data_IF_998062752001
#
_entry.id   IF_998062752001
#
_cell.length_a   1.000
_cell.length_b   1.000
_cell.length_c   1.000
_cell.angle_alpha   90.00
_cell.angle_beta   90.00
_cell.angle_gamma   90.00
#
_symmetry.space_group_name_H-M   'P 1'
#
loop_
_entity.id
_entity.type
_entity.pdbx_description
1 polymer ?
#
# COMPACT_ATOMS: atom_id res chain seq x y z
N UNK A 1 -6.10 21.36 13.22
CA UNK A 1 -5.87 20.64 12.31
C UNK A 1 -6.41 20.15 10.97
N UNK A 2 -7.08 21.47 10.56
CA UNK A 2 -8.32 20.95 9.38
C UNK A 2 -7.73 20.87 8.16
N UNK A 3 -6.43 21.42 7.29
CA UNK A 3 -5.90 21.52 5.64
C UNK A 3 -5.05 20.89 5.70
N UNK A 4 -4.41 19.65 6.01
CA UNK A 4 -3.65 18.61 5.30
C UNK A 4 -3.55 17.90 4.50
N UNK A 5 -5.14 16.94 4.61
CA UNK A 5 -5.40 15.83 4.24
C UNK A 5 -6.30 16.54 2.37
N UNK A 6 -5.97 17.41 2.30
CA UNK A 6 -6.61 18.10 0.72
C UNK A 6 -5.47 18.03 -0.18
N UNK A 7 -3.83 17.99 0.51
CA UNK A 7 -3.19 18.02 -0.57
C UNK A 7 -2.52 16.54 -1.20
N UNK A 8 -3.30 15.36 -0.62
CA UNK A 8 -2.68 14.17 -1.01
C UNK A 8 -3.59 13.97 -2.12
N UNK A 9 -4.76 14.15 -1.59
CA UNK A 9 -6.07 13.66 -2.54
C UNK A 9 -6.26 14.48 -3.70
N UNK A 10 -5.51 15.99 -4.20
CA UNK A 10 -5.34 16.44 -5.11
C UNK A 10 -4.01 15.93 -6.32
N UNK A 11 -3.01 15.40 -5.78
CA UNK A 11 -2.01 14.83 -6.28
C UNK A 11 -2.57 13.73 -6.71
N UNK A 12 -3.14 13.07 -6.50
CA UNK A 12 -3.30 11.48 -7.02
C UNK A 12 -4.76 11.96 -8.13
N UNK A 13 -5.34 12.68 -8.27
CA UNK A 13 -6.32 12.79 -9.32
C UNK A 13 -5.59 13.73 -10.68
N UNK A 14 -4.87 14.21 -10.54
CA UNK A 14 -4.30 14.71 -11.64
C UNK A 14 -2.91 14.31 -12.68
N UNK A 15 -2.40 12.74 -11.70
CA UNK A 15 -1.63 11.91 -12.41
C UNK A 15 -2.58 10.77 -13.25
N UNK A 16 -3.84 10.18 -12.83
CA UNK A 16 -4.67 9.68 -13.23
C UNK A 16 -5.09 9.55 -14.82
N UNK A 17 -5.01 10.77 -15.22
CA UNK A 17 -4.99 11.01 -16.34
C UNK A 17 -4.05 11.69 -17.96
N UNK A 18 -3.30 11.67 -17.39
CA UNK A 18 -2.15 12.01 -18.42
C UNK A 18 -1.36 10.82 -18.97
N UNK A 19 -0.76 11.30 -19.93
CA UNK A 19 0.66 9.78 -20.36
C UNK A 19 1.76 9.93 -19.43
N UNK A 20 2.32 10.50 -18.58
CA UNK A 20 2.92 10.44 -17.42
C UNK A 20 1.95 9.12 -16.69
N UNK A 21 1.76 8.03 -16.77
CA UNK A 21 1.53 6.89 -15.62
C UNK A 21 2.61 6.33 -14.91
N UNK A 22 3.83 6.59 -15.41
CA UNK A 22 5.25 6.51 -14.86
C UNK A 22 5.35 7.24 -13.71
N UNK A 23 5.50 8.36 -14.00
CA UNK A 23 6.21 9.74 -12.70
C UNK A 23 4.62 9.50 -12.15
N UNK A 24 3.52 9.33 -12.34
CA UNK A 24 2.59 8.95 -11.35
C UNK A 24 2.43 7.99 -10.53
N UNK A 25 3.28 7.16 -11.00
CA UNK A 25 3.43 5.69 -10.00
C UNK A 25 4.87 6.14 -9.37
N UNK A 26 5.62 6.29 -10.06
CA UNK A 26 6.82 6.88 -8.78
C UNK A 26 7.04 7.59 -7.67
N UNK A 27 5.52 8.36 -8.13
CA UNK A 27 4.97 9.54 -6.95
C UNK A 27 4.71 8.71 -6.39
N UNK A 28 3.10 8.19 -6.54
CA UNK A 28 2.12 7.47 -5.89
C UNK A 28 2.09 6.32 -5.10
N UNK A 29 3.17 5.35 -5.80
CA UNK A 29 3.48 4.11 -5.02
C UNK A 29 4.19 3.93 -3.45
N UNK A 30 5.37 4.63 -3.76
CA UNK A 30 6.14 5.03 -2.51
C UNK A 30 5.66 5.50 -1.18
N UNK A 31 5.08 6.68 -1.76
CA UNK A 31 3.76 7.07 -0.48
C UNK A 31 2.73 5.90 -0.03
N UNK A 32 1.86 5.23 -0.73
CA UNK A 32 0.89 4.12 0.03
C UNK A 32 1.90 3.18 0.42
N UNK A 33 3.43 2.65 0.06
CA UNK A 33 3.62 1.77 0.98
C UNK A 33 4.41 2.07 1.59
N UNK A 34 4.89 3.50 1.70
CA UNK A 34 5.91 3.89 3.11
C UNK A 34 4.44 4.21 3.92
N UNK A 35 3.17 4.65 3.63
CA UNK A 35 1.87 4.79 4.68
C UNK A 35 1.51 3.33 5.22
N UNK A 36 1.42 2.43 4.62
CA UNK A 36 1.41 0.89 4.39
C UNK A 36 2.66 0.17 5.49
N UNK A 37 3.79 0.46 5.37
CA UNK A 37 4.69 0.02 6.50
C UNK A 37 4.47 0.91 7.28
N UNK A 38 4.78 1.67 7.77
CA UNK A 38 4.39 2.88 8.74
C UNK A 38 3.49 2.56 9.65
N UNK A 39 2.07 2.21 8.89
CA UNK A 39 0.96 1.69 9.53
C UNK A 39 1.77 0.15 10.03
N UNK A 40 1.92 -0.81 9.57
CA UNK A 40 2.28 -2.06 9.98
C UNK A 40 3.30 -2.35 10.81
N UNK A 41 4.49 -1.31 11.19
CA UNK A 41 5.51 -1.09 12.29
C UNK A 41 4.98 -0.73 13.77
N UNK A 42 3.74 0.62 13.30
CA UNK A 42 3.11 1.20 14.21
C UNK A 42 1.99 -0.01 14.54
N UNK A 43 1.67 -0.64 14.30
CA UNK A 43 0.52 -2.05 15.16
C UNK A 43 1.44 -2.64 15.24
N UNK A 44 2.76 -3.47 14.77
CA UNK A 44 3.85 -4.57 15.47
C UNK A 44 4.29 -3.70 16.72
N UNK A 45 4.47 -2.55 17.28
CA UNK A 45 5.63 -1.76 18.01
C UNK A 45 3.93 -1.30 18.97
N UNK A 46 3.02 -1.36 18.49
CA UNK A 46 2.48 -0.07 19.99
C UNK A 46 0.92 -1.34 20.78
N UNK A 47 0.88 -2.20 19.86
CA UNK A 47 -0.37 -3.11 19.74
C UNK A 47 -0.22 -4.30 20.82
N UNK A 48 -1.06 -4.42 21.76
CA UNK A 48 -0.50 -5.79 22.11
C UNK A 48 -1.54 -7.17 22.12
N UNK A 49 -2.54 -6.82 20.61
CA UNK A 49 -3.51 -8.04 20.99
C UNK A 49 -2.65 -8.63 19.18
N UNK A 50 -2.78 -10.03 19.52
CA UNK A 50 -1.84 -10.69 18.87
C UNK A 50 -2.09 -10.73 16.87
N UNK A 51 -3.85 -10.85 16.64
CA UNK A 51 -4.21 -10.54 15.79
C UNK A 51 -4.10 -9.59 14.65
N UNK A 52 -3.64 -8.33 15.52
CA UNK A 52 -3.17 -6.94 14.69
C UNK A 52 -2.07 -7.08 14.48
N UNK A 53 -1.19 -7.87 15.25
CA UNK A 53 0.20 -8.14 15.01
C UNK A 53 0.51 -8.67 13.74
N UNK A 54 -0.24 -9.88 13.93
CA UNK A 54 -0.19 -10.96 12.53
C UNK A 54 -0.59 -10.42 11.72
N UNK A 55 -1.45 -9.28 11.31
CA UNK A 55 -1.97 -9.20 10.28
C UNK A 55 -1.22 -7.83 9.61
N UNK A 56 -0.55 -7.04 11.21
CA UNK A 56 0.53 -6.04 10.68
C UNK A 56 2.37 -6.80 9.77
N UNK A 57 2.54 -7.74 10.35
CA UNK A 57 3.67 -9.02 10.05
C UNK A 57 3.10 -9.25 8.45
N UNK A 58 1.80 -9.67 8.47
CA UNK A 58 1.91 -9.85 6.75
C UNK A 58 1.60 -9.10 5.66
N UNK A 59 1.24 -7.93 6.60
CA UNK A 59 1.35 -6.89 4.99
C UNK A 59 2.60 -6.05 5.50
N UNK A 60 3.12 -6.11 6.03
CA UNK A 60 4.79 -5.80 5.89
C UNK A 60 5.62 -6.42 5.33
N UNK A 61 5.41 -7.98 5.69
CA UNK A 61 5.98 -8.68 4.49
C UNK A 61 5.71 -8.73 2.77
N UNK A 62 4.27 -8.57 2.44
CA UNK A 62 3.47 -8.78 1.44
C UNK A 62 4.26 -7.51 0.93
N UNK A 63 4.28 -6.09 1.26
CA UNK A 63 5.14 -5.12 0.87
C UNK A 63 6.64 -5.27 0.97
N UNK A 64 7.16 -6.04 1.44
CA UNK A 64 8.89 -6.13 1.11
C UNK A 64 8.93 -6.58 0.28
N UNK A 65 7.97 -7.91 -0.32
CA UNK A 65 8.23 -8.50 -1.49
C UNK A 65 7.48 -7.78 -2.78
N UNK A 66 6.63 -6.96 -2.71
CA UNK A 66 6.01 -6.48 -3.62
C UNK A 66 7.23 -5.32 -4.37
N UNK A 67 7.76 -4.61 -3.16
CA UNK A 67 9.33 -3.35 -3.42
C UNK A 67 10.31 -3.67 -3.64
N UNK A 68 11.00 -4.86 -3.43
CA UNK A 68 11.93 -6.52 -3.88
C UNK A 68 11.32 -6.68 -5.33
N UNK A 69 10.67 -6.62 -5.92
CA UNK A 69 10.22 -7.68 -6.74
C UNK A 69 10.31 -6.65 -7.87
N UNK A 70 9.42 -4.88 -7.51
CA UNK A 70 9.89 -4.00 -8.30
C UNK A 70 11.04 -3.46 -8.64
N UNK A 71 11.94 -3.08 -7.96
CA UNK A 71 13.15 -2.89 -7.84
C UNK A 71 13.63 -3.93 -9.18
N UNK A 72 13.62 -5.15 -8.27
CA UNK A 72 13.82 -6.14 -9.85
C UNK A 72 13.54 -6.35 -11.33
N UNK A 73 12.18 -5.62 -11.28
CA UNK A 73 11.59 -5.78 -12.52
C UNK A 73 12.65 -4.26 -12.94
N UNK A 74 12.95 -3.48 -12.78
CA UNK A 74 13.63 -2.21 -12.80
C UNK A 74 14.78 -2.68 -13.44
N UNK A 75 16.05 -3.85 -12.97
CA UNK A 75 16.96 -4.31 -13.44
C UNK A 75 16.70 -5.57 -14.50
N UNK A 76 15.66 -5.58 -15.00
CA UNK A 76 15.39 -7.11 -16.15
C UNK A 76 14.98 -6.03 -17.75
N UNK A 77 15.99 -6.24 -18.31
CA UNK A 77 15.54 -5.56 -19.77
C UNK A 77 15.07 -6.56 -20.79
N UNK A 78 15.15 -7.71 -20.06
CA UNK A 78 14.93 -9.13 -21.29
C UNK A 78 13.59 -9.23 -21.61
N UNK A 79 13.43 -10.41 -22.49
CA UNK A 79 12.29 -10.93 -22.50
C UNK A 79 11.41 -11.82 -21.73
N UNK A 80 12.34 -11.81 -20.63
CA UNK A 80 11.32 -11.90 -19.33
C UNK A 80 10.51 -11.20 -18.66
N UNK A 81 10.71 -9.83 -18.97
CA UNK A 81 10.01 -8.75 -18.33
C UNK A 81 8.39 -8.84 -18.53
N UNK A 82 7.86 -9.65 -19.33
CA UNK A 82 6.38 -9.67 -18.92
C UNK A 82 6.00 -10.68 -17.89
N UNK A 83 6.73 -11.76 -17.81
CA UNK A 83 6.54 -12.57 -17.12
C UNK A 83 6.38 -12.16 -15.75
N UNK A 84 7.61 -10.98 -15.69
CA UNK A 84 8.16 -10.53 -14.16
C UNK A 84 6.86 -10.00 -14.20
N UNK A 85 6.53 -8.62 -14.73
CA UNK A 85 5.28 -8.00 -14.62
C UNK A 85 4.41 -8.59 -14.45
N UNK A 86 3.69 -9.61 -14.66
CA UNK A 86 2.51 -10.47 -14.48
C UNK A 86 2.63 -10.86 -12.67
N UNK A 87 3.93 -11.59 -12.47
CA UNK A 87 4.23 -12.09 -11.28
C UNK A 87 4.25 -10.47 -10.01
N UNK A 88 4.72 -9.61 -10.38
CA UNK A 88 4.47 -7.86 -9.69
C UNK A 88 2.67 -7.92 -9.71
N UNK A 89 2.14 -7.49 -10.97
CA UNK A 89 0.47 -7.13 -10.89
C UNK A 89 0.03 -8.37 -9.63
N UNK A 90 0.58 -9.23 -9.37
CA UNK A 90 -0.46 -10.53 -8.86
C UNK A 90 0.04 -10.07 -7.21
N UNK A 91 1.26 -9.51 -6.84
CA UNK A 91 2.10 -9.22 -5.41
C UNK A 91 0.78 -7.93 -5.21
N UNK A 92 0.81 -7.32 -6.55
CA UNK A 92 0.00 -5.96 -5.82
C UNK A 92 -1.51 -6.42 -5.10
N UNK A 93 -1.98 -7.24 -5.98
CA UNK A 93 -3.11 -8.00 -5.37
C UNK A 93 -3.31 -8.18 -3.70
N UNK A 94 -1.94 -9.58 -3.98
CA UNK A 94 -2.03 -9.77 -2.36
C UNK A 94 -1.66 -8.24 -1.40
N UNK A 95 -0.75 -7.60 -1.70
CA UNK A 95 -0.56 -6.06 -0.95
C UNK A 95 -1.93 -5.98 -0.65
N UNK A 96 -3.37 -5.87 -1.60
CA UNK A 96 -4.19 -5.38 -1.01
C UNK A 96 -5.27 -5.79 0.15
N UNK A 97 -4.95 -7.47 -0.47
CA UNK A 97 -5.33 -8.37 0.75
C UNK A 97 -5.09 -8.03 1.82
N UNK A 98 -3.44 -7.79 2.31
CA UNK A 98 -3.19 -7.84 3.15
C UNK A 98 -3.25 -6.69 3.88
N UNK A 99 -3.45 -5.24 2.96
CA UNK A 99 -3.98 -4.37 3.55
C UNK A 99 -5.52 -4.11 4.14
N UNK A 100 -6.46 -4.72 3.02
CA UNK A 100 -7.61 -5.38 3.84
C UNK A 100 -7.68 -5.84 4.78
N UNK A 101 -6.72 -6.89 5.45
CA UNK A 101 -6.85 -7.56 6.56
C UNK A 101 -6.29 -6.55 7.18
N UNK A 102 -5.18 -6.26 7.91
CA UNK A 102 -5.03 -5.41 8.46
C UNK A 102 -6.08 -3.92 9.10
N UNK A 103 -6.55 -3.46 8.05
CA UNK A 103 -7.25 -2.18 8.24
C UNK A 103 -8.49 -3.09 9.01
N UNK A 104 -9.34 -4.17 8.58
CA UNK A 104 -10.12 -4.70 9.45
C UNK A 104 -9.52 -5.36 10.81
N UNK A 105 -8.51 -5.81 11.36
CA UNK A 105 -7.99 -5.99 12.47
C UNK A 105 -7.72 -4.73 12.97
N UNK A 106 -7.11 -3.86 12.66
CA UNK A 106 -7.12 -2.03 13.39
C UNK A 106 -8.15 -1.75 13.32
N UNK A 107 -9.65 -1.84 12.77
CA UNK A 107 -11.28 -1.93 13.20
C UNK A 107 -11.83 -2.49 14.57
N UNK A 108 -11.51 -3.26 14.48
CA UNK A 108 -11.87 -4.55 15.64
C UNK A 108 -10.69 -4.59 17.08
N UNK A 109 -9.80 -3.81 17.09
CA UNK A 109 -8.81 -3.40 18.13
C UNK A 109 -8.84 -1.81 18.95
N UNK A 110 -9.39 -1.93 19.97
CA UNK A 110 -9.69 -0.41 20.65
C UNK A 110 -8.28 0.37 20.81
N UNK A 111 -7.25 -0.47 21.18
CA UNK A 111 -6.05 -0.12 21.70
C UNK A 111 -5.49 1.14 20.41
N UNK A 112 -5.83 0.80 19.12
CA UNK A 112 -5.56 1.38 17.67
C UNK A 112 -6.57 2.23 16.86
N UNK A 113 -7.92 1.50 16.94
CA UNK A 113 -9.38 2.51 16.67
C UNK A 113 -9.30 3.32 17.24
N UNK A 114 -9.87 5.13 16.29
CA UNK A 114 -9.44 6.12 16.62
C UNK A 114 -8.26 6.38 16.78
N UNK A 115 -7.23 5.81 16.22
CA UNK A 115 -5.50 6.69 16.24
C UNK A 115 -5.61 7.17 14.74
N UNK A 116 -4.59 7.67 15.15
CA UNK A 116 -4.04 7.89 13.38
C UNK A 116 -3.86 7.13 12.94
N UNK A 117 -3.28 6.13 13.23
CA UNK A 117 -3.00 4.88 12.81
C UNK A 117 -3.95 3.59 11.76
N UNK A 118 -5.03 4.00 12.51
CA UNK A 118 -6.31 3.48 12.15
C UNK A 118 -6.22 4.20 11.01
N UNK A 119 -6.66 5.58 11.20
CA UNK A 119 -6.96 6.68 9.88
C UNK A 119 -5.80 6.32 8.89
N UNK A 120 -4.55 6.14 9.09
CA UNK A 120 -3.23 5.82 7.74
C UNK A 120 -3.91 4.38 7.27
N UNK A 121 -3.67 3.57 8.10
CA UNK A 121 -4.34 2.16 7.41
C UNK A 121 -5.42 2.13 6.72
N UNK A 122 -6.61 2.78 7.07
CA UNK A 122 -8.04 2.86 6.24
C UNK A 122 -7.41 3.55 5.26
N UNK A 123 -6.72 4.61 5.04
CA UNK A 123 -6.26 5.43 3.42
C UNK A 123 -5.45 4.53 3.12
N UNK A 124 -4.12 4.05 3.28
CA UNK A 124 -3.74 3.01 2.65
C UNK A 124 -4.14 2.34 2.16
N UNK A 125 -5.46 1.36 2.61
CA UNK A 125 -6.10 0.23 1.87
C UNK A 125 -6.90 1.01 0.73
N UNK A 126 -7.58 1.92 0.79
CA UNK A 126 -8.09 2.98 -0.32
C UNK A 126 -7.31 3.12 -1.45
N UNK A 127 -6.23 3.86 -1.08
CA UNK A 127 -5.29 4.23 -1.85
C UNK A 127 -4.39 2.87 -2.86
N UNK A 128 -4.84 1.89 -1.93
CA UNK A 128 -3.95 0.29 -2.30
C UNK A 128 -4.81 0.13 -3.84
N UNK A 129 -6.21 0.36 -3.58
CA UNK A 129 -6.81 -0.08 -4.27
C UNK A 129 -6.97 0.62 -5.90
N UNK A 130 -6.85 1.76 -5.60
CA UNK A 130 -6.73 2.58 -6.78
C UNK A 130 -5.82 2.27 -7.82
N UNK A 131 -5.16 1.64 -7.71
CA UNK A 131 -4.04 1.13 -9.08
C UNK A 131 -4.81 -0.13 -9.94
N UNK A 132 -5.32 -0.68 -8.40
CA UNK A 132 -5.90 -2.34 -9.57
C UNK A 132 -6.97 -1.39 -10.00
N UNK A 133 -7.55 -0.65 -9.54
CA UNK A 133 -8.76 -0.20 -10.28
C UNK A 133 -8.77 0.23 -12.23
N UNK A 134 -7.53 1.07 -11.43
CA UNK A 134 -7.56 2.40 -12.54
C UNK A 134 -6.52 1.93 -13.66
N UNK A 135 -5.49 1.12 -13.43
CA UNK A 135 -4.13 0.42 -14.21
C UNK A 135 -5.06 -0.77 -14.87
N UNK A 136 -6.33 -1.26 -15.15
CA UNK A 136 -7.53 -2.29 -15.50
C UNK A 136 -6.14 -3.34 -16.24
N UNK A 137 -5.54 -4.00 -14.84
CA UNK A 137 -4.11 -4.94 -14.98
C UNK A 137 -4.72 -6.22 -16.21
#
# INVERSE_FOLDING_TARGET
MKYKVLFSVFFFSAALFSDNKFIAHMVTVPLIEGAGGFASIACLTRNSRPHTKAAAAVNLSALGTTVGLGIATLAVKTAKAEKIHRVHKILGLVVLGSAALLSTSVTFDPAVRGTYIAFITYGYTLFSSIPIIIFKF
#
